data_IF_748300930360
#
_entry.id   IF_748300930360
#
_cell.length_a   1.000
_cell.length_b   1.000
_cell.length_c   1.000
_cell.angle_alpha   90.00
_cell.angle_beta   90.00
_cell.angle_gamma   90.00
#
_symmetry.space_group_name_H-M   'P 1'
#
loop_
_entity.id
_entity.type
_entity.pdbx_description
1 polymer ?
#
# COMPACT_ATOMS: atom_id res chain seq x y z
N UNK A 1 8.42 45.65 -12.92
CA UNK A 1 8.23 43.81 -12.61
C UNK A 1 7.67 44.17 -11.05
N UNK A 2 7.13 44.59 -10.62
CA UNK A 2 6.55 44.48 -9.15
C UNK A 2 6.60 42.55 -8.50
N UNK A 3 6.84 42.87 -7.16
CA UNK A 3 7.10 41.44 -6.95
C UNK A 3 5.70 40.64 -6.48
N UNK A 4 5.49 39.73 -6.54
CA UNK A 4 4.61 38.95 -5.97
C UNK A 4 4.47 38.78 -4.72
N UNK A 5 3.58 39.67 -3.74
CA UNK A 5 3.46 39.65 -2.84
C UNK A 5 2.36 38.32 -2.63
N UNK A 6 2.78 36.84 -2.09
CA UNK A 6 2.27 35.94 -2.27
C UNK A 6 1.48 36.02 -0.53
N UNK A 7 0.12 36.61 -0.17
CA UNK A 7 -0.62 36.51 0.72
C UNK A 7 -1.22 35.30 0.97
N UNK A 8 -0.59 34.31 1.38
CA UNK A 8 -1.33 32.73 1.09
C UNK A 8 -1.67 32.91 2.61
N UNK A 9 -3.21 32.98 3.08
CA UNK A 9 -4.13 32.63 3.62
C UNK A 9 -4.08 31.15 3.88
N UNK A 10 -3.40 30.47 3.97
CA UNK A 10 -3.61 29.18 3.68
C UNK A 10 -4.63 28.55 5.16
N UNK A 11 -5.21 27.80 4.40
CA UNK A 11 -5.95 27.09 5.58
C UNK A 11 -5.83 26.12 6.45
N UNK A 12 -5.65 26.70 7.54
CA UNK A 12 -5.22 26.19 8.58
C UNK A 12 -6.42 25.45 9.62
N UNK A 13 -6.77 24.49 9.69
CA UNK A 13 -7.63 24.22 10.41
C UNK A 13 -7.29 24.70 11.67
N UNK A 14 -8.30 25.48 12.08
CA UNK A 14 -8.53 26.60 12.87
C UNK A 14 -8.51 25.27 13.98
N UNK A 15 -8.18 25.89 15.55
CA UNK A 15 -7.91 24.80 16.42
C UNK A 15 -10.11 24.68 16.56
N UNK A 16 -10.56 25.88 16.58
CA UNK A 16 -12.12 25.71 16.77
C UNK A 16 -12.84 25.22 15.53
N UNK A 17 -12.51 24.62 14.98
CA UNK A 17 -13.28 23.77 13.99
C UNK A 17 -13.47 22.21 14.52
N UNK A 18 -14.83 21.44 14.52
CA UNK A 18 -14.55 20.02 14.40
C UNK A 18 -13.58 19.28 13.75
N UNK A 19 -12.52 18.73 14.31
CA UNK A 19 -11.81 17.85 13.63
C UNK A 19 -12.51 16.22 13.72
N UNK A 20 -12.75 15.80 12.33
CA UNK A 20 -13.96 14.76 12.25
C UNK A 20 -13.07 13.78 10.41
N UNK A 21 -12.52 12.99 11.07
CA UNK A 21 -11.71 11.92 10.36
C UNK A 21 -13.17 10.90 10.17
N UNK A 22 -12.42 10.60 8.50
CA UNK A 22 -13.28 9.00 8.25
C UNK A 22 -11.74 8.18 7.58
N UNK A 23 -12.04 6.98 8.01
CA UNK A 23 -10.83 5.71 7.62
C UNK A 23 -11.55 4.74 7.43
N UNK A 24 -11.05 4.45 6.44
CA UNK A 24 -11.60 3.27 5.66
C UNK A 24 -11.01 1.98 6.11
N UNK A 25 -11.26 0.50 6.09
CA UNK A 25 -10.79 -0.73 6.87
C UNK A 25 -10.24 -0.68 8.24
N UNK A 26 -11.06 0.13 8.85
CA UNK A 26 -10.65 0.84 10.33
C UNK A 26 -10.58 -0.27 11.57
N UNK A 27 -11.07 -1.61 11.17
CA UNK A 27 -11.23 -2.61 12.26
C UNK A 27 -10.23 -3.13 12.68
N UNK A 28 -9.01 -3.09 11.59
CA UNK A 28 -7.70 -4.07 11.88
C UNK A 28 -6.16 -3.13 10.96
N UNK A 29 -5.51 -3.74 10.67
CA UNK A 29 -3.94 -3.10 11.12
C UNK A 29 -3.28 -1.54 11.38
N UNK A 30 -3.45 -1.03 9.93
CA UNK A 30 -2.80 0.42 9.85
C UNK A 30 -4.07 0.73 9.91
N UNK A 31 -5.19 0.95 9.25
CA UNK A 31 -6.56 1.75 9.64
C UNK A 31 -7.36 1.70 11.18
N UNK A 32 -7.04 0.33 11.44
CA UNK A 32 -7.24 0.15 13.53
C UNK A 32 -6.36 1.29 14.19
N UNK A 33 -4.86 1.48 14.07
CA UNK A 33 -3.50 2.02 14.33
C UNK A 33 -4.23 3.51 14.66
N UNK A 34 -4.69 4.07 12.70
CA UNK A 34 -4.97 5.21 12.41
C UNK A 34 -6.20 5.73 13.51
N UNK A 35 -7.21 5.23 13.30
CA UNK A 35 -8.49 5.22 14.07
C UNK A 35 -8.09 5.23 16.02
N UNK A 36 -7.22 4.82 16.36
CA UNK A 36 -6.91 4.58 17.66
C UNK A 36 -5.89 6.16 17.86
N UNK A 37 -5.16 6.68 17.10
CA UNK A 37 -3.89 7.65 16.55
C UNK A 37 -4.77 9.17 17.06
N UNK A 38 -5.97 8.81 15.78
CA UNK A 38 -6.46 10.00 15.71
C UNK A 38 -7.56 10.04 17.00
N UNK A 39 -8.17 9.25 17.42
CA UNK A 39 -8.97 9.62 18.16
C UNK A 39 -8.19 9.71 19.74
N UNK A 40 -6.82 9.58 19.88
CA UNK A 40 -5.47 10.07 21.07
C UNK A 40 -5.21 11.76 20.78
N UNK A 41 -5.25 11.70 19.35
CA UNK A 41 -4.71 13.80 18.75
C UNK A 41 -6.48 14.22 18.84
N UNK A 42 -7.56 13.86 19.70
CA UNK A 42 -8.71 14.42 19.58
C UNK A 42 -9.41 14.90 18.45
N UNK A 43 -9.12 13.87 17.55
CA UNK A 43 -10.14 13.87 16.66
C UNK A 43 -11.65 12.85 16.63
N UNK A 44 -13.01 13.34 16.53
CA UNK A 44 -13.42 11.96 15.99
C UNK A 44 -13.62 11.39 15.20
N UNK A 45 -13.76 10.44 14.84
CA UNK A 45 -13.86 9.08 13.75
C UNK A 45 -14.79 8.31 13.83
N UNK A 46 -15.01 8.44 12.44
CA UNK A 46 -16.01 7.80 11.82
C UNK A 46 -15.02 6.48 10.90
N UNK A 47 -15.30 5.26 11.32
CA UNK A 47 -14.62 4.46 10.00
C UNK A 47 -15.20 3.13 9.70
N UNK A 48 -14.91 2.53 8.39
CA UNK A 48 -15.71 1.38 7.74
C UNK A 48 -15.07 0.56 8.05
N UNK A 49 -15.76 -0.67 7.87
CA UNK A 49 -15.29 -2.26 7.65
C UNK A 49 -16.23 -3.07 7.13
N UNK A 50 -16.00 -4.27 6.44
CA UNK A 50 -16.72 -5.22 5.65
C UNK A 50 -17.04 -6.03 6.83
N UNK A 51 -16.65 -6.62 6.63
CA UNK A 51 -17.01 -8.46 7.06
C UNK A 51 -16.03 -8.73 8.94
N UNK A 52 -15.48 -7.65 9.39
CA UNK A 52 -15.18 -8.25 11.09
C UNK A 52 -16.23 -7.15 11.61
N UNK A 53 -17.13 -7.41 12.29
CA UNK A 53 -18.09 -6.47 13.25
C UNK A 53 -17.33 -6.82 14.92
N UNK A 54 -16.88 -7.58 15.10
CA UNK A 54 -16.35 -8.01 16.37
C UNK A 54 -15.07 -7.11 16.75
N UNK A 55 -14.19 -7.31 15.38
CA UNK A 55 -12.79 -6.43 15.67
C UNK A 55 -13.20 -5.01 15.46
N UNK A 56 -14.10 -4.40 14.63
CA UNK A 56 -14.56 -3.42 14.58
C UNK A 56 -15.42 -2.84 15.87
N UNK A 57 -15.99 -3.44 16.54
CA UNK A 57 -16.38 -2.88 17.97
C UNK A 57 -15.53 -2.88 18.42
N UNK A 58 -14.38 -3.42 19.29
CA UNK A 58 -12.99 -3.49 19.86
C UNK A 58 -12.21 -1.98 19.43
N UNK A 59 -12.48 -1.90 18.14
CA UNK A 59 -11.84 -0.46 18.32
C UNK A 59 -12.68 0.78 18.04
N UNK A 60 -13.76 0.70 17.91
CA UNK A 60 -14.67 1.41 18.55
C UNK A 60 -14.52 1.61 19.85
N UNK A 61 -14.77 0.78 20.91
CA UNK A 61 -14.57 0.70 22.00
C UNK A 61 -13.16 1.65 22.64
N UNK A 62 -12.07 0.75 21.95
CA UNK A 62 -10.50 0.81 22.71
C UNK A 62 -9.95 2.75 22.17
N UNK A 63 -11.06 3.00 21.13
CA UNK A 63 -10.50 4.12 20.65
C UNK A 63 -11.81 5.53 21.46
N UNK A 64 -12.84 5.29 21.69
CA UNK A 64 -13.69 5.78 22.34
C UNK A 64 -13.49 5.79 23.93
N UNK A 65 -12.97 4.82 24.64
CA UNK A 65 -12.06 5.28 26.00
C UNK A 65 -10.84 6.65 25.54
N UNK A 66 -10.19 6.92 24.82
CA UNK A 66 -9.42 8.31 24.69
C UNK A 66 -10.31 9.47 24.85
N UNK A 67 -11.73 9.07 24.77
CA UNK A 67 -12.69 10.99 24.78
C UNK A 67 -12.68 11.06 23.42
N UNK A 68 -12.44 10.47 22.73
CA UNK A 68 -12.90 10.85 20.75
C UNK A 68 -14.70 10.17 20.89
N UNK A 69 -15.04 11.29 20.26
CA UNK A 69 -16.53 10.41 19.87
C UNK A 69 -16.38 9.66 18.88
N UNK A 70 -16.42 8.09 18.33
CA UNK A 70 -16.19 7.22 17.46
C UNK A 70 -17.45 6.17 16.63
N UNK A 71 -17.31 6.26 15.97
CA UNK A 71 -18.30 5.38 15.31
C UNK A 71 -17.85 4.41 13.71
N UNK A 72 -18.33 2.98 14.25
CA UNK A 72 -18.19 1.95 13.24
C UNK A 72 -19.24 1.81 12.72
N UNK A 73 -18.91 1.46 11.16
CA UNK A 73 -20.09 1.62 10.37
C UNK A 73 -19.66 0.24 9.33
N UNK A 74 -20.64 -0.71 9.18
CA UNK A 74 -20.47 -1.53 7.93
C UNK A 74 -20.55 -0.70 6.46
N UNK A 75 -19.34 -0.48 5.30
CA UNK A 75 -19.80 -0.44 4.14
C UNK A 75 -18.18 -0.88 3.21
N UNK A 76 -18.95 -1.10 2.19
CA UNK A 76 -17.26 -1.30 1.07
C UNK A 76 -17.24 -0.33 0.14
N UNK A 77 -15.82 0.41 0.13
CA UNK A 77 -15.87 1.36 -0.34
C UNK A 77 -16.06 1.25 -1.85
N UNK A 78 -16.30 0.31 -2.30
CA UNK A 78 -16.07 -0.16 -3.91
C UNK A 78 -17.94 -0.16 -4.61
N UNK A 79 -18.79 -0.14 -3.35
CA UNK A 79 -19.99 0.70 -3.52
C UNK A 79 -20.03 1.66 -3.30
N UNK A 80 -20.55 3.05 -4.46
CA UNK A 80 -21.15 4.28 -4.02
C UNK A 80 -21.88 4.80 -3.19
N UNK A 81 -22.97 4.00 -3.63
CA UNK A 81 -24.30 3.81 -2.59
C UNK A 81 -23.42 4.09 -1.21
N UNK A 82 -22.91 2.70 -0.80
CA UNK A 82 -22.64 2.32 0.79
C UNK A 82 -21.71 3.33 1.34
N UNK A 83 -20.39 4.49 0.39
CA UNK A 83 -19.86 5.06 0.72
C UNK A 83 -20.84 6.64 0.97
N UNK A 84 -21.31 7.23 -0.03
CA UNK A 84 -22.29 8.08 0.22
C UNK A 84 -23.22 7.94 1.36
N UNK A 85 -23.17 6.88 1.49
CA UNK A 85 -24.54 6.58 3.28
C UNK A 85 -23.70 6.56 4.35
N UNK A 86 -22.34 6.05 4.40
CA UNK A 86 -21.45 6.38 5.36
C UNK A 86 -21.11 7.80 5.71
N UNK A 87 -20.84 8.29 4.49
CA UNK A 87 -21.04 10.13 4.85
C UNK A 87 -21.78 10.68 5.54
N UNK A 88 -23.00 10.73 4.55
CA UNK A 88 -23.80 11.24 5.25
C UNK A 88 -24.49 11.14 6.72
N UNK A 89 -24.43 9.40 6.89
CA UNK A 89 -24.76 9.06 8.91
C UNK A 89 -23.32 9.97 8.99
N UNK A 90 -21.91 10.10 8.92
CA UNK A 90 -21.03 10.56 9.47
C UNK A 90 -21.19 11.88 10.18
N UNK A 91 -21.53 12.36 9.40
CA UNK A 91 -22.21 13.96 8.73
C UNK A 91 -23.50 14.08 10.16
N UNK A 92 -24.04 13.49 9.82
CA UNK A 92 -25.24 13.60 10.72
C UNK A 92 -25.33 13.58 12.32
N UNK A 93 -24.42 12.76 12.29
CA UNK A 93 -23.82 11.78 13.93
C UNK A 93 -22.94 12.93 14.57
N UNK A 94 -21.08 12.88 13.83
CA UNK A 94 -20.63 13.27 14.17
C UNK A 94 -20.36 15.04 13.91
N UNK A 95 -20.90 15.43 11.98
CA UNK A 95 -20.51 16.59 11.79
C UNK A 95 -19.93 16.45 10.92
N UNK A 96 -19.08 17.34 9.97
CA UNK A 96 -18.62 17.92 8.58
C UNK A 96 -17.23 17.55 8.68
N UNK A 97 -17.03 16.12 8.22
CA UNK A 97 -16.16 15.39 7.61
C UNK A 97 -14.69 16.51 7.25
N UNK A 98 -13.51 16.17 7.70
CA UNK A 98 -12.45 17.23 7.56
C UNK A 98 -11.45 16.62 7.34
N UNK A 99 -11.08 15.38 7.32
CA UNK A 99 -10.13 14.75 6.84
C UNK A 99 -10.57 13.16 6.24
N UNK A 100 -10.26 13.13 4.98
CA UNK A 100 -10.14 11.05 4.70
C UNK A 100 -9.13 10.35 5.02
N UNK A 101 -9.20 9.49 5.35
CA UNK A 101 -7.86 8.50 5.13
C UNK A 101 -8.36 7.29 4.36
N UNK A 102 -7.88 6.87 3.23
CA UNK A 102 -7.84 5.58 3.07
C UNK A 102 -7.27 4.73 3.26
N UNK A 103 -7.12 3.69 3.98
CA UNK A 103 -6.88 2.59 4.06
C UNK A 103 -6.99 0.83 3.61
N UNK A 104 -8.36 0.83 3.16
CA UNK A 104 -8.37 -0.18 2.23
C UNK A 104 -7.27 -0.83 1.45
N UNK A 105 -7.59 -2.51 1.43
CA UNK A 105 -6.30 -2.82 -0.13
C UNK A 105 -6.65 -4.66 0.44
N UNK A 106 -6.82 -5.19 -0.63
CA UNK A 106 -6.17 -6.84 -0.32
C UNK A 106 -5.28 -7.42 -1.31
N UNK A 107 -4.93 -8.18 -0.78
CA UNK A 107 -4.12 -8.96 -1.18
C UNK A 107 -4.35 -10.24 -1.84
N UNK A 108 -3.74 -10.60 -3.45
CA UNK A 108 -4.34 -11.99 -3.43
C UNK A 108 -3.15 -12.42 -4.95
N UNK A 109 -1.50 -12.95 -4.09
CA UNK A 109 -0.84 -13.07 -4.48
C UNK A 109 -0.88 -14.29 -5.14
N UNK A 110 -0.95 -14.16 -6.95
CA UNK A 110 -0.65 -15.26 -7.41
C UNK A 110 -0.26 -15.21 -8.80
N UNK A 111 0.51 -16.06 -9.41
CA UNK A 111 1.44 -15.95 -10.74
C UNK A 111 0.39 -15.72 -11.88
N UNK A 112 0.52 -15.05 -12.77
CA UNK A 112 -0.06 -14.40 -13.79
C UNK A 112 -1.19 -15.62 -14.28
N UNK A 113 -0.53 -16.65 -15.00
CA UNK A 113 -1.31 -18.12 -15.24
C UNK A 113 -2.36 -18.35 -14.15
N UNK A 114 -2.34 -18.19 -13.19
CA UNK A 114 -3.57 -18.48 -12.62
C UNK A 114 -4.59 -17.74 -11.73
N UNK A 115 -3.79 -16.20 -11.96
CA UNK A 115 -4.49 -14.90 -11.77
C UNK A 115 -6.16 -14.75 -12.56
N UNK A 116 -7.34 -14.95 -11.68
CA UNK A 116 -8.29 -14.80 -12.45
C UNK A 116 -8.79 -13.03 -12.52
N UNK A 117 -9.97 -13.14 -13.73
CA UNK A 117 -10.32 -11.60 -13.84
C UNK A 117 -10.84 -10.97 -12.55
N UNK A 118 -11.17 -12.08 -11.39
CA UNK A 118 -12.05 -11.68 -10.47
C UNK A 118 -10.95 -10.69 -9.22
N UNK A 119 -10.10 -11.96 -9.43
CA UNK A 119 -8.85 -11.48 -8.37
C UNK A 119 -8.43 -10.23 -8.69
N UNK A 120 -8.20 -9.97 -9.93
CA UNK A 120 -7.35 -8.61 -10.65
C UNK A 120 -8.28 -7.28 -10.20
N UNK A 121 -10.19 -7.58 -10.62
CA UNK A 121 -10.74 -6.93 -10.14
C UNK A 121 -10.87 -6.20 -8.92
N UNK A 122 -10.88 -7.57 -7.88
CA UNK A 122 -10.85 -7.48 -6.50
C UNK A 122 -9.48 -6.49 -5.76
N UNK A 123 -8.63 -6.64 -6.48
CA UNK A 123 -7.85 -5.98 -6.10
C UNK A 123 -7.46 -4.55 -6.03
N UNK A 124 -7.36 -4.45 -7.50
CA UNK A 124 -7.93 -3.30 -8.16
C UNK A 124 -8.71 -2.24 -7.81
N UNK A 125 -9.93 -2.30 -7.86
CA UNK A 125 -11.66 -2.34 -6.98
C UNK A 125 -11.24 -1.02 -5.33
N UNK A 126 -10.53 -2.43 -4.96
CA UNK A 126 -9.98 -2.36 -2.94
C UNK A 126 -9.14 -0.90 -3.21
N UNK A 127 -7.57 -1.08 -3.96
CA UNK A 127 -7.05 -0.25 -3.53
C UNK A 127 -7.04 1.24 -4.29
N UNK A 128 -7.91 0.80 -5.77
CA UNK A 128 -7.84 2.34 -6.92
C UNK A 128 -9.26 2.99 -6.71
N UNK A 129 -10.17 1.69 -6.91
CA UNK A 129 -11.56 2.71 -7.36
C UNK A 129 -12.70 2.95 -6.00
N UNK A 130 -11.81 1.95 -4.86
CA UNK A 130 -12.81 2.58 -3.60
C UNK A 130 -11.93 3.57 -2.64
N UNK A 131 -10.73 3.94 -3.63
CA UNK A 131 -9.81 5.16 -2.92
C UNK A 131 -10.47 6.16 -3.25
N UNK A 132 -10.85 6.16 -4.88
CA UNK A 132 -11.49 7.51 -5.98
C UNK A 132 -12.93 7.63 -5.49
N UNK A 133 -13.90 6.39 -4.75
CA UNK A 133 -15.18 6.84 -4.48
C UNK A 133 -14.65 7.80 -3.06
N UNK A 134 -14.19 7.74 -2.03
CA UNK A 134 -13.72 7.92 -0.70
C UNK A 134 -13.63 9.61 -1.17
N UNK A 135 -12.55 9.70 -2.20
CA UNK A 135 -11.98 11.21 -2.65
C UNK A 135 -13.33 11.83 -2.98
N UNK A 136 -14.19 11.18 -3.86
CA UNK A 136 -15.10 11.95 -4.57
C UNK A 136 -15.81 11.91 -3.95
N UNK A 137 -15.96 11.57 -3.10
CA UNK A 137 -17.43 11.86 -1.80
C UNK A 137 -17.13 13.30 -0.69
N UNK A 138 -15.87 13.15 -0.29
CA UNK A 138 -15.01 14.07 0.20
C UNK A 138 -15.01 15.59 -0.27
N UNK A 139 -14.58 15.56 -1.20
CA UNK A 139 -13.70 16.60 -2.08
C UNK A 139 -15.22 17.63 -2.24
N UNK A 140 -16.54 17.39 -2.80
CA UNK A 140 -17.22 18.48 -2.76
C UNK A 140 -17.50 19.02 -1.51
N UNK A 141 -17.31 18.54 -0.54
CA UNK A 141 -17.95 19.05 1.22
C UNK A 141 -16.53 19.97 1.42
N UNK A 142 -15.57 19.42 0.56
CA UNK A 142 -13.93 20.15 1.36
C UNK A 142 -13.85 21.32 0.73
N UNK A 143 -14.26 21.45 -0.96
CA UNK A 143 -14.30 22.30 -2.18
C UNK A 143 -15.32 23.98 -1.22
N UNK A 144 -16.31 23.13 -0.78
CA UNK A 144 -16.81 24.25 -0.28
C UNK A 144 -16.80 24.92 0.81
N UNK A 145 -16.36 24.37 1.74
CA UNK A 145 -15.14 24.49 3.02
C UNK A 145 -13.82 25.64 3.03
N UNK A 146 -13.17 25.09 1.53
CA UNK A 146 -11.82 25.55 1.42
C UNK A 146 -11.11 24.94 2.69
N UNK A 147 -10.96 23.81 2.74
CA UNK A 147 -10.46 23.07 3.56
C UNK A 147 -10.81 21.38 3.57
N UNK A 148 -9.64 21.05 3.52
CA UNK A 148 -9.78 19.25 3.52
C UNK A 148 -8.29 18.99 3.85
N UNK A 149 -7.90 17.50 4.33
CA UNK A 149 -7.05 16.66 4.54
C UNK A 149 -7.33 15.43 3.55
N UNK A 150 -6.82 14.55 2.88
CA UNK A 150 -7.14 13.13 2.17
C UNK A 150 -5.39 13.16 1.77
N UNK A 151 -5.51 11.47 2.68
CA UNK A 151 -4.23 10.35 3.25
C UNK A 151 -4.55 9.36 2.36
N UNK A 152 -4.20 8.58 1.36
CA UNK A 152 -4.41 7.24 0.61
C UNK A 152 -2.99 6.42 1.19
N UNK A 153 -2.71 5.28 2.03
CA UNK A 153 -2.48 4.23 2.39
C UNK A 153 -2.43 3.66 1.42
N UNK A 154 -0.66 3.30 0.77
CA UNK A 154 -0.62 2.31 -0.17
C UNK A 154 -0.07 0.99 0.14
N UNK A 155 0.86 0.37 -0.55
CA UNK A 155 1.35 -0.50 -0.26
C UNK A 155 3.01 -0.42 -0.54
N UNK A 156 3.52 -1.41 -0.01
CA UNK A 156 4.75 -1.54 -0.64
C UNK A 156 5.42 -2.70 -1.75
N UNK A 157 4.53 -2.83 -2.43
CA UNK A 157 4.34 -4.15 -3.42
C UNK A 157 4.49 -3.30 -5.09
N UNK A 158 5.51 -2.53 -5.32
CA UNK A 158 5.94 -2.08 -6.25
C UNK A 158 7.82 -1.79 -6.43
N UNK A 159 8.14 -1.94 -4.98
CA UNK A 159 9.58 -1.75 -5.02
C UNK A 159 10.18 -2.89 -5.12
N UNK A 160 9.67 -3.96 -5.11
CA UNK A 160 10.07 -4.84 -4.87
C UNK A 160 9.53 -6.01 -6.05
N UNK A 161 10.68 -6.64 -6.63
CA UNK A 161 10.18 -7.82 -7.56
C UNK A 161 9.84 -9.08 -7.30
N UNK A 162 8.54 -9.12 -7.00
CA UNK A 162 7.44 -10.46 -6.56
C UNK A 162 6.77 -10.62 -7.74
N UNK A 163 6.72 -12.13 -7.96
CA UNK A 163 6.77 -12.76 -9.42
C UNK A 163 5.07 -13.30 -9.30
N UNK A 164 4.58 -12.42 -7.84
CA UNK A 164 2.82 -13.35 -7.92
C UNK A 164 1.93 -11.97 -7.70
N UNK A 165 2.50 -10.28 -8.20
CA UNK A 165 2.26 -9.58 -7.50
C UNK A 165 1.08 -8.47 -8.83
N UNK A 166 1.26 -8.83 -10.07
CA UNK A 166 1.05 -8.16 -11.17
C UNK A 166 -0.16 -6.99 -11.09
N UNK A 167 -1.35 -7.28 -10.40
CA UNK A 167 -2.60 -6.24 -10.19
C UNK A 167 -1.86 -5.08 -9.12
N UNK A 168 -1.64 -5.55 -8.22
CA UNK A 168 -0.91 -4.99 -7.02
C UNK A 168 -0.28 -3.66 -6.82
N UNK A 169 1.50 -4.36 -8.13
CA UNK A 169 2.21 -3.52 -8.57
C UNK A 169 1.35 -2.39 -9.61
N UNK A 170 0.06 -3.00 -10.58
CA UNK A 170 -0.14 -2.10 -11.17
C UNK A 170 -1.08 -1.39 -10.72
N UNK A 171 -2.02 -1.31 -9.72
CA UNK A 171 -3.14 -0.48 -8.98
C UNK A 171 -2.28 0.85 -8.37
N UNK A 172 -1.01 0.81 -7.73
CA UNK A 172 -0.07 1.39 -6.83
C UNK A 172 -0.28 2.74 -7.92
N UNK A 173 0.69 2.62 -9.11
CA UNK A 173 1.30 3.80 -9.68
C UNK A 173 0.17 4.51 -10.45
N UNK A 174 -0.95 3.85 -10.65
CA UNK A 174 -2.38 4.50 -11.33
C UNK A 174 -2.82 5.27 -9.97
N UNK A 175 -2.49 4.64 -8.40
CA UNK A 175 -3.02 5.74 -7.13
C UNK A 175 -2.09 6.71 -6.64
N UNK A 176 -0.83 6.14 -7.33
CA UNK A 176 -0.22 7.66 -6.77
C UNK A 176 0.02 9.10 -7.95
N UNK A 177 -0.75 8.68 -9.38
CA UNK A 177 -0.96 9.50 -10.25
C UNK A 177 -2.42 9.92 -9.93
N UNK A 178 -2.99 9.60 -9.70
CA UNK A 178 -4.55 10.11 -8.78
C UNK A 178 -4.36 11.05 -7.98
N UNK A 179 -3.39 10.54 -7.01
CA UNK A 179 -3.32 11.18 -5.51
C UNK A 179 -2.63 12.37 -5.93
N UNK A 180 -1.68 12.63 -6.96
CA UNK A 180 -1.06 14.11 -7.30
C UNK A 180 -1.92 14.60 -8.61
N UNK A 181 -2.73 13.89 -9.39
CA UNK A 181 -3.83 14.89 -10.11
C UNK A 181 -4.91 15.29 -9.03
N UNK A 182 -5.49 14.97 -8.38
CA UNK A 182 -6.29 15.58 -7.28
C UNK A 182 -5.55 16.67 -6.09
N UNK A 183 -4.14 16.35 -5.80
CA UNK A 183 -3.60 17.40 -5.39
C UNK A 183 -4.13 18.71 -6.02
N UNK A 184 -3.37 18.38 -7.37
CA UNK A 184 -3.37 19.57 -8.16
C UNK A 184 -4.36 20.09 -7.99
N UNK A 185 -5.35 19.79 -8.93
CA UNK A 185 -7.14 20.55 -8.78
C UNK A 185 -7.70 20.79 -7.32
N UNK A 186 -7.20 20.33 -6.75
CA UNK A 186 -7.75 20.91 -4.88
C UNK A 186 -6.78 22.12 -3.92
N UNK A 187 -5.17 21.79 -4.27
CA UNK A 187 -4.39 22.67 -3.81
C UNK A 187 -5.02 24.19 -3.04
N UNK A 188 -5.76 25.25 -4.52
CA UNK A 188 -6.21 26.53 -4.36
C UNK A 188 -7.42 26.75 -3.65
N UNK A 189 -8.08 25.26 -3.30
CA UNK A 189 -8.93 25.26 -2.15
C UNK A 189 -8.34 25.31 -0.79
N UNK A 190 -7.42 24.83 -0.51
CA UNK A 190 -6.31 24.69 0.83
C UNK A 190 -6.55 23.13 1.11
N UNK A 191 -6.82 22.52 0.54
CA UNK A 191 -6.69 21.09 0.32
C UNK A 191 -5.45 20.27 0.60
N UNK A 192 -5.05 19.73 1.10
CA UNK A 192 -4.33 18.69 0.74
C UNK A 192 -4.29 17.53 0.80
N UNK A 193 -3.97 16.66 -0.51
CA UNK A 193 -3.85 14.85 -0.80
C UNK A 193 -2.60 14.66 -0.88
N UNK A 194 -2.55 13.36 -0.32
CA UNK A 194 -0.96 12.80 -0.28
C UNK A 194 -0.92 11.28 -0.24
N UNK A 195 0.00 10.37 -0.53
CA UNK A 195 -0.29 8.99 -0.04
C UNK A 195 1.05 8.59 0.73
N UNK A 196 0.80 7.90 1.45
CA UNK A 196 1.59 7.34 2.28
C UNK A 196 1.76 5.77 1.77
N UNK A 197 3.24 5.29 1.18
CA UNK A 197 3.62 3.82 1.37
C UNK A 197 4.22 3.01 2.54
N UNK A 198 3.51 2.38 3.28
CA UNK A 198 3.94 1.69 4.24
C UNK A 198 5.33 0.44 3.79
N UNK A 199 6.64 0.85 4.73
CA UNK A 199 7.41 -0.24 4.63
C UNK A 199 6.51 -1.89 4.85
N UNK A 200 7.19 -2.99 4.79
CA UNK A 200 6.40 -4.49 5.32
C UNK A 200 5.89 -4.21 6.57
N UNK A 201 4.57 -4.04 6.86
CA UNK A 201 4.65 -4.54 8.59
C UNK A 201 4.82 -5.77 9.13
N UNK A 202 4.87 -5.60 10.13
CA UNK A 202 5.67 -6.99 10.23
C UNK A 202 4.75 -8.74 11.07
N UNK A 203 3.41 -7.94 10.34
CA UNK A 203 2.86 -9.45 10.24
C UNK A 203 2.39 -9.94 8.54
N UNK A 204 3.17 -9.29 8.06
CA UNK A 204 2.50 -10.10 6.24
C UNK A 204 3.96 -10.73 6.04
N UNK A 205 5.11 -10.14 6.04
CA UNK A 205 6.45 -10.73 5.28
C UNK A 205 7.01 -12.13 5.81
N UNK A 206 6.68 -12.23 7.22
CA UNK A 206 6.41 -14.01 7.59
C UNK A 206 6.10 -15.20 6.88
N UNK A 207 5.14 -14.67 6.44
CA UNK A 207 4.09 -14.73 5.45
C UNK A 207 4.58 -15.17 3.90
N UNK A 208 4.92 -14.36 3.27
CA UNK A 208 5.05 -14.45 1.98
C UNK A 208 6.31 -14.43 1.43
N UNK A 209 7.46 -14.82 2.41
CA UNK A 209 9.14 -14.69 1.79
C UNK A 209 9.55 -16.60 2.59
N UNK A 210 9.79 -17.34 1.39
CA UNK A 210 10.06 -18.91 2.09
C UNK A 210 11.65 -18.45 2.16
N UNK A 211 11.91 -18.23 3.30
CA UNK A 211 13.49 -18.85 2.76
C UNK A 211 14.08 -17.96 4.17
N UNK A 212 14.57 -16.62 4.27
CA UNK A 212 15.34 -15.71 5.06
C UNK A 212 14.32 -16.03 6.51
N UNK A 213 15.14 -15.81 7.71
CA UNK A 213 14.06 -15.76 8.82
C UNK A 213 13.75 -14.47 9.26
N UNK A 214 12.88 -14.03 9.80
CA UNK A 214 13.05 -12.71 10.49
C UNK A 214 14.61 -12.24 10.83
N UNK A 215 15.08 -12.69 11.45
CA UNK A 215 16.51 -12.24 12.19
C UNK A 215 16.62 -12.13 10.85
N UNK A 216 17.33 -12.73 9.77
CA UNK A 216 18.47 -12.34 8.68
C UNK A 216 17.41 -11.07 7.89
N UNK A 217 16.10 -11.09 8.01
CA UNK A 217 15.90 -9.99 7.08
C UNK A 217 15.86 -8.65 8.10
N UNK A 218 16.15 -8.82 9.54
CA UNK A 218 16.36 -7.37 10.43
C UNK A 218 17.86 -7.12 10.10
N UNK A 219 18.45 -8.28 10.17
CA UNK A 219 20.24 -7.89 9.72
C UNK A 219 20.55 -7.04 8.91
N UNK A 220 19.47 -7.08 7.60
CA UNK A 220 19.99 -6.23 6.62
C UNK A 220 18.58 -5.16 6.61
N UNK A 221 18.56 -4.40 7.40
CA UNK A 221 17.83 -3.15 7.72
C UNK A 221 18.77 -2.13 8.19
N UNK A 222 18.41 -1.17 7.72
CA UNK A 222 19.15 -0.16 7.81
C UNK A 222 18.66 0.74 9.40
N UNK A 223 17.69 0.23 9.66
CA UNK A 223 16.87 1.02 11.11
C UNK A 223 16.85 -0.20 12.03
N UNK A 224 17.13 -0.88 11.61
CA UNK A 224 17.34 -2.59 12.45
C UNK A 224 15.94 -2.80 13.02
N UNK A 225 14.73 -2.21 12.64
CA UNK A 225 13.67 -2.21 13.08
C UNK A 225 12.50 -2.45 11.65
N UNK A 226 11.58 -3.65 11.68
CA UNK A 226 10.05 -3.26 11.28
C UNK A 226 9.48 -2.28 11.69
N UNK A 227 8.90 -1.14 10.55
CA UNK A 227 8.41 -1.19 11.07
C UNK A 227 6.45 -1.25 11.48
N UNK A 228 6.10 -0.11 13.07
CA UNK A 228 5.27 -0.64 13.33
C UNK A 228 3.76 -0.32 12.26
N UNK A 229 2.87 -0.59 12.45
CA UNK A 229 1.37 -0.03 12.14
C UNK A 229 1.49 1.08 12.63
N UNK A 230 1.82 1.58 13.78
CA UNK A 230 1.55 2.76 15.03
C UNK A 230 2.53 3.80 14.36
N UNK A 231 3.61 3.14 13.45
CA UNK A 231 4.58 4.74 13.27
C UNK A 231 3.93 4.99 11.73
N UNK A 232 3.15 4.37 11.03
CA UNK A 232 2.41 4.65 9.90
C UNK A 232 0.87 5.57 10.29
N UNK A 233 0.73 5.29 11.21
CA UNK A 233 -0.41 5.55 11.73
C UNK A 233 0.14 7.30 12.31
N UNK A 234 1.19 7.53 13.06
CA UNK A 234 1.74 8.69 13.11
C UNK A 234 1.91 9.35 12.09
N UNK A 235 2.51 9.11 10.94
CA UNK A 235 2.77 9.63 9.47
C UNK A 235 1.53 10.46 9.39
N UNK A 236 0.17 9.60 9.02
CA UNK A 236 -1.00 9.74 8.94
C UNK A 236 -1.15 11.13 9.66
N UNK A 237 -1.59 10.77 10.95
CA UNK A 237 -1.66 11.97 11.87
C UNK A 237 -0.92 13.18 11.23
N UNK A 238 0.44 12.95 11.34
CA UNK A 238 1.22 14.18 10.73
C UNK A 238 0.81 15.03 9.50
N UNK A 239 0.05 13.98 8.31
CA UNK A 239 -0.26 14.42 7.26
C UNK A 239 -1.45 15.62 7.37
N UNK A 240 -2.24 14.95 8.38
CA UNK A 240 -3.69 15.51 8.55
C UNK A 240 -3.68 17.08 9.33
N UNK A 241 -2.48 16.98 9.83
CA UNK A 241 -2.19 18.14 11.10
C UNK A 241 -1.97 19.63 10.25
N UNK A 242 -2.13 20.48 11.00
CA UNK A 242 -1.91 21.61 10.60
C UNK A 242 -0.58 22.11 9.90
N UNK A 243 0.74 21.50 10.82
CA UNK A 243 1.89 21.93 10.28
C UNK A 243 2.26 20.63 8.96
N UNK A 244 1.57 20.21 8.54
CA UNK A 244 1.45 19.80 7.16
C UNK A 244 1.19 20.22 6.13
N UNK A 245 0.23 21.31 5.98
CA UNK A 245 -0.65 22.13 5.36
C UNK A 245 -0.06 22.63 3.94
N UNK A 246 1.46 22.52 3.85
CA UNK A 246 2.10 22.64 2.25
C UNK A 246 2.51 21.58 1.91
N UNK A 247 2.08 20.41 2.60
CA UNK A 247 2.47 19.36 2.39
C UNK A 247 1.13 18.44 0.95
N UNK A 248 1.56 18.06 -0.39
CA UNK A 248 0.25 17.73 -0.62
C UNK A 248 0.90 17.58 -2.03
N UNK A 249 0.15 16.83 -2.84
CA UNK A 249 0.92 15.60 -4.04
C UNK A 249 1.58 14.54 -3.59
N UNK A 250 2.08 13.93 -2.27
CA UNK A 250 3.33 13.77 -2.45
C UNK A 250 2.81 11.83 -1.95
N UNK A 251 3.79 11.13 -2.28
CA UNK A 251 3.81 10.38 -2.04
C UNK A 251 5.00 9.49 -0.98
N UNK A 252 4.75 9.13 0.12
CA UNK A 252 5.70 9.46 1.11
C UNK A 252 6.39 7.90 1.89
N UNK A 253 7.25 7.46 1.31
CA UNK A 253 7.59 5.98 1.55
C UNK A 253 8.25 5.96 2.82
N UNK A 254 7.21 5.39 3.77
CA UNK A 254 7.90 4.84 5.36
C UNK A 254 8.46 3.35 5.54
N UNK A 255 9.07 3.24 4.65
CA UNK A 255 10.07 1.90 4.45
C UNK A 255 11.12 1.75 5.62
N UNK A 256 11.43 2.39 6.25
CA UNK A 256 12.82 2.65 7.20
C UNK A 256 14.14 2.43 6.68
N UNK A 257 14.10 2.62 5.34
CA UNK A 257 15.23 2.77 4.27
C UNK A 257 15.36 1.10 4.17
N UNK A 258 15.03 0.18 3.62
CA UNK A 258 14.86 -0.99 3.39
C UNK A 258 15.24 -0.52 1.64
N UNK A 259 16.73 -0.95 1.65
CA UNK A 259 17.25 -0.98 0.32
C UNK A 259 17.08 -1.92 0.16
N UNK A 260 16.35 -3.31 -0.26
CA UNK A 260 16.84 -4.48 -0.10
C UNK A 260 17.64 -4.36 -1.61
N UNK A 261 19.11 -4.76 -1.37
CA UNK A 261 20.01 -5.06 -2.42
C UNK A 261 19.34 -6.53 -2.48
N UNK A 262 18.28 -6.50 -3.70
CA UNK A 262 18.09 -8.16 -4.09
C UNK A 262 19.44 -8.02 -4.99
N UNK A 263 20.60 -8.73 -4.59
CA UNK A 263 21.33 -9.31 -5.31
C UNK A 263 20.31 -10.49 -6.67
N UNK A 264 20.57 -10.32 -7.41
CA UNK A 264 19.69 -11.26 -8.59
C UNK A 264 20.75 -12.41 -8.13
N UNK A 265 19.67 -13.42 -7.47
CA UNK A 265 19.84 -14.63 -7.08
C UNK A 265 21.37 -15.16 -8.17
N UNK A 266 22.27 -15.53 -7.28
CA UNK A 266 23.44 -16.59 -8.01
C UNK A 266 22.25 -17.75 -8.22
N UNK A 267 21.67 -17.93 -9.79
CA UNK A 267 21.56 -19.09 -9.65
C UNK A 267 22.04 -20.27 -9.26
N UNK A 268 21.78 -21.12 -8.53
CA UNK A 268 22.79 -21.94 -8.20
C UNK A 268 23.20 -22.84 -9.18
N UNK A 269 24.31 -22.68 -9.55
CA UNK A 269 25.14 -23.36 -10.00
C UNK A 269 24.65 -25.12 -10.47
N UNK A 270 23.84 -24.93 -11.16
CA UNK A 270 23.35 -26.54 -11.24
C UNK A 270 24.70 -27.03 -11.30
N UNK A 271 25.82 -27.84 -10.45
CA UNK A 271 26.64 -28.55 -10.26
C UNK A 271 26.61 -29.82 -11.63
N UNK A 272 26.68 -29.26 -12.86
CA UNK A 272 27.02 -30.13 -13.89
C UNK A 272 27.52 -31.57 -13.20
N UNK A 273 27.45 -32.27 -12.29
CA UNK A 273 27.97 -33.80 -11.94
C UNK A 273 27.88 -34.20 -14.00
N UNK A 274 29.59 -33.96 -14.52
CA UNK A 274 29.68 -35.05 -15.44
C UNK A 274 28.87 -36.35 -15.32
N UNK A 275 28.32 -36.83 -16.32
CA UNK A 275 28.02 -38.80 -15.95
C UNK A 275 29.23 -39.09 -16.38
N UNK A 276 29.87 -39.54 -15.37
CA UNK A 276 30.39 -40.59 -15.41
C UNK A 276 30.88 -41.44 -16.81
N UNK A 277 31.42 -41.71 -17.19
CA UNK A 277 31.68 -42.90 -18.54
C UNK A 277 31.47 -43.97 -18.74
N UNK A 278 30.76 -45.00 -18.34
CA UNK A 278 30.66 -45.83 -18.76
C UNK A 278 31.73 -46.87 -18.41
N UNK A 279 32.02 -47.89 -17.43
CA UNK A 279 33.53 -49.14 -18.06
C UNK A 279 33.67 -49.48 -18.99
N UNK A 280 34.96 -49.54 -19.56
CA UNK A 280 35.09 -49.98 -21.04
C UNK A 280 34.97 -51.42 -21.55
N UNK A 281 34.65 -51.96 -22.00
CA UNK A 281 34.09 -53.25 -22.48
C UNK A 281 35.73 -53.59 -22.80
N UNK A 282 35.93 -54.90 -22.80
CA UNK A 282 37.65 -55.30 -23.45
C UNK A 282 37.62 -55.46 -24.80
N UNK A 283 38.56 -55.13 -25.75
CA UNK A 283 39.24 -54.91 -26.63
C UNK A 283 39.63 -56.42 -27.15
N UNK A 284 38.64 -57.11 -28.14
CA UNK A 284 39.44 -58.53 -28.77
C UNK A 284 40.18 -57.84 -30.00
N UNK A 285 41.75 -58.62 -29.59
CA UNK A 285 42.48 -58.52 -30.88
C UNK A 285 41.83 -59.40 -32.28
N UNK A 286 42.38 -59.00 -33.29
CA UNK A 286 42.80 -59.55 -34.45
C UNK A 286 41.96 -59.44 -35.68
N UNK A 287 42.85 -59.95 -37.11
CA UNK A 287 43.77 -59.57 -37.53
C UNK A 287 43.83 -58.72 -38.79
N UNK A 288 45.04 -58.68 -39.28
CA UNK A 288 45.61 -57.71 -40.25
C UNK A 288 45.28 -58.37 -41.74
N UNK A 289 45.07 -57.39 -42.55
CA UNK A 289 45.11 -57.86 -44.20
C UNK A 289 44.30 -56.82 -44.92
N UNK A 290 45.91 -56.46 -45.06
CA UNK A 290 45.81 -55.84 -47.05
C UNK A 290 45.00 -54.63 -47.34
N UNK A 291 46.03 -53.85 -48.11
CA UNK A 291 45.77 -52.63 -49.27
C UNK A 291 46.05 -53.63 -50.47
N UNK A 292 45.57 -52.99 -51.57
CA UNK A 292 45.69 -51.80 -52.02
C UNK A 292 44.59 -51.02 -53.28
N UNK A 293 44.46 -50.24 -53.62
CA UNK A 293 44.58 -49.65 -54.95
C UNK A 293 43.45 -48.48 -55.27
N UNK A 294 44.35 -47.32 -55.77
CA UNK A 294 43.37 -46.33 -56.85
C UNK A 294 43.42 -46.79 -57.71
N UNK A 295 42.13 -46.57 -58.89
CA UNK A 295 42.40 -44.93 -59.23
C UNK A 295 40.93 -44.40 -59.57
N UNK A 296 40.94 -42.86 -60.10
CA UNK A 296 41.26 -42.07 -61.14
C UNK A 296 39.38 -41.87 -61.71
N UNK A 297 38.93 -40.43 -61.90
CA UNK A 297 38.83 -39.89 -62.62
C UNK A 297 37.23 -40.68 -63.26
N UNK A 298 36.53 -39.25 -63.67
CA UNK A 298 35.08 -38.64 -64.00
C UNK A 298 34.33 -37.93 -63.37
#
# INVERSE_FOLDING_TARGET
MAPFSYEGKGGALSQQQPRIALVSDGARGIGAATVRKLAADGWDVSFCYREDALAARRVEKAASELGARVTAIQADICDPVEVSSWFARTHDELGPVTAVVSCAGITRDQPLTMLTDQDWRAVTDAGLDGTFQLCRAATSAMLKRRAGRIVAVSSVCGAYDHCAQGHDISSRPGLAAFIRALADQTRRYGITVNAVTPGSATHDLTAIVPGPSRADVTETLAVRRFRDVADVADLVAFLLSAPAAAITGNVLEARGAITLLVRPGRTARQSRTSPSAPPGTPTARGPAGTAPTRPAAG
#
